data_IF_124512676978
#
_entry.id   IF_124512676978
#
_cell.length_a   1.000
_cell.length_b   1.000
_cell.length_c   1.000
_cell.angle_alpha   90.00
_cell.angle_beta   90.00
_cell.angle_gamma   90.00
#
_symmetry.space_group_name_H-M   'P 1'
#
loop_
_entity.id
_entity.type
_entity.pdbx_description
1 polymer ?
#
# COMPACT_ATOMS: atom_id res chain seq x y z
N UNK A 1 -10.32 17.00 -2.86
CA UNK A 1 -9.29 16.00 -2.80
C UNK A 1 -8.15 16.88 -2.49
N UNK A 2 -7.72 16.21 -1.22
CA UNK A 2 -6.26 16.54 -0.78
C UNK A 2 -5.35 16.34 -2.02
N UNK A 3 -4.53 17.24 -2.18
CA UNK A 3 -3.24 17.17 -3.75
C UNK A 3 -2.75 15.99 -2.89
N UNK A 4 -2.66 14.94 -3.84
CA UNK A 4 -1.74 13.86 -4.19
C UNK A 4 -0.61 14.06 -4.85
N UNK A 5 0.91 13.79 -4.56
CA UNK A 5 2.45 14.28 -5.27
C UNK A 5 2.41 12.74 -6.01
N UNK A 6 2.32 11.71 -4.90
CA UNK A 6 2.67 10.46 -5.42
C UNK A 6 1.19 9.46 -5.24
N UNK A 7 1.18 8.65 -5.99
CA UNK A 7 0.60 7.73 -6.02
C UNK A 7 1.03 6.19 -5.93
N UNK A 8 0.54 5.25 -4.93
CA UNK A 8 0.99 3.85 -4.77
C UNK A 8 -0.42 3.13 -4.75
N UNK A 9 -0.88 2.30 -5.85
CA UNK A 9 -1.97 1.87 -6.28
C UNK A 9 -1.53 0.16 -6.61
N UNK A 10 -1.66 -0.31 -5.01
CA UNK A 10 -1.19 -2.21 -5.09
C UNK A 10 -2.18 -2.92 -5.25
N UNK A 11 -2.06 -3.75 -6.21
CA UNK A 11 -3.33 -4.66 -6.21
C UNK A 11 -2.52 -6.11 -6.22
N UNK A 12 -2.94 -6.66 -5.38
CA UNK A 12 -2.77 -7.98 -4.23
C UNK A 12 -3.34 -9.10 -4.53
N UNK A 13 -2.77 -10.40 -5.01
CA UNK A 13 -3.46 -11.18 -5.00
C UNK A 13 -2.76 -12.53 -3.92
N UNK A 14 -3.90 -12.65 -2.91
CA UNK A 14 -3.71 -13.65 -1.95
C UNK A 14 -3.17 -15.56 -1.91
N UNK A 15 -3.55 -15.56 -3.34
CA UNK A 15 -3.25 -16.96 -3.98
C UNK A 15 -2.35 -16.81 -4.66
N UNK A 16 -1.58 -15.65 -5.16
CA UNK A 16 -0.67 -15.53 -6.38
C UNK A 16 0.63 -14.55 -6.05
N UNK A 17 1.04 -14.67 -5.02
CA UNK A 17 1.49 -12.95 -4.54
C UNK A 17 2.68 -12.77 -5.44
N UNK A 18 3.13 -13.69 -6.00
CA UNK A 18 3.77 -12.91 -7.16
C UNK A 18 3.23 -12.50 -8.67
N UNK A 19 1.88 -12.53 -8.51
CA UNK A 19 1.01 -11.81 -9.41
C UNK A 19 0.34 -10.61 -9.22
N UNK A 20 1.20 -9.73 -7.84
CA UNK A 20 1.19 -8.46 -7.49
C UNK A 20 1.50 -7.22 -8.08
N UNK A 21 0.79 -6.70 -8.38
CA UNK A 21 0.93 -5.66 -9.01
C UNK A 21 0.85 -3.84 -8.31
N UNK A 22 2.26 -3.04 -8.60
CA UNK A 22 1.98 -1.76 -7.91
C UNK A 22 1.57 -0.91 -9.58
N UNK A 23 1.06 0.01 -9.18
CA UNK A 23 0.87 1.11 -10.14
C UNK A 23 1.56 2.49 -9.32
N UNK A 24 2.18 2.77 -10.09
CA UNK A 24 2.38 4.29 -9.13
C UNK A 24 3.06 5.33 -10.23
N UNK A 25 3.39 6.75 -9.66
CA UNK A 25 3.62 8.02 -10.30
C UNK A 25 5.41 8.08 -9.54
N UNK A 26 5.54 7.37 -8.80
CA UNK A 26 7.20 6.85 -7.92
C UNK A 26 7.86 6.51 -9.17
N UNK A 27 9.33 7.27 -8.50
CA UNK A 27 10.32 6.41 -9.26
C UNK A 27 10.74 5.29 -8.61
N UNK A 28 10.73 4.46 -9.54
CA UNK A 28 11.21 2.65 -8.76
C UNK A 28 11.68 2.79 -7.48
N UNK A 29 13.01 3.35 -7.26
CA UNK A 29 14.14 3.47 -6.30
C UNK A 29 13.74 3.86 -4.64
N UNK A 30 12.07 4.78 -5.64
CA UNK A 30 11.75 5.36 -4.38
C UNK A 30 10.45 4.50 -3.69
N UNK A 31 10.15 3.76 -4.01
CA UNK A 31 9.06 2.94 -4.00
C UNK A 31 9.32 1.97 -2.36
N UNK A 32 10.15 1.56 -2.34
CA UNK A 32 11.13 0.65 -0.96
C UNK A 32 10.96 2.09 0.07
N UNK A 33 11.62 3.11 0.02
CA UNK A 33 11.25 4.27 0.80
C UNK A 33 9.97 4.31 1.19
N UNK A 34 9.37 4.69 0.60
CA UNK A 34 7.53 4.97 0.42
C UNK A 34 7.20 4.27 1.38
N UNK A 35 7.11 2.98 1.30
CA UNK A 35 6.55 1.93 1.77
C UNK A 35 6.85 1.61 3.11
N UNK A 36 8.26 1.94 3.29
CA UNK A 36 8.86 1.50 4.91
C UNK A 36 8.60 3.04 5.54
N UNK A 37 8.19 4.36 5.05
CA UNK A 37 7.70 5.35 5.95
C UNK A 37 6.53 4.62 5.88
N UNK A 38 5.81 4.72 5.01
CA UNK A 38 3.84 4.08 5.45
C UNK A 38 3.85 3.31 6.41
N UNK A 39 4.95 2.19 6.70
CA UNK A 39 4.40 1.04 7.19
C UNK A 39 4.98 1.91 8.52
N UNK A 40 5.88 2.59 8.74
CA UNK A 40 6.00 2.95 10.68
C UNK A 40 4.92 3.77 11.01
N UNK A 41 4.78 4.96 10.36
CA UNK A 41 3.02 5.34 10.62
C UNK A 41 2.21 4.54 10.75
N UNK A 42 1.79 3.32 10.72
CA UNK A 42 1.05 2.45 10.95
C UNK A 42 1.39 1.63 12.91
N UNK A 43 2.49 1.77 13.31
CA UNK A 43 3.14 1.69 14.53
C UNK A 43 2.33 2.44 15.41
N UNK A 44 1.52 2.46 16.16
CA UNK A 44 0.94 3.13 17.48
C UNK A 44 -0.60 3.53 17.41
N UNK A 45 -0.93 2.97 15.98
CA UNK A 45 -2.45 4.22 15.78
C UNK A 45 -3.54 3.07 16.42
N UNK A 46 -3.42 2.07 17.44
CA UNK A 46 -3.95 1.62 18.23
C UNK A 46 -4.70 0.14 17.57
N UNK A 47 -5.69 -0.14 18.05
CA UNK A 47 -6.34 -1.53 17.68
C UNK A 47 -7.79 -1.27 16.44
N UNK A 48 -7.76 -1.94 15.47
CA UNK A 48 -9.22 -1.67 14.43
C UNK A 48 -9.82 -3.00 15.40
N UNK A 49 -11.08 -2.86 15.27
CA UNK A 49 -11.56 -3.76 15.88
C UNK A 49 -12.92 -4.22 14.93
N UNK A 50 -12.90 -3.83 13.61
CA UNK A 50 -13.48 -4.12 12.34
C UNK A 50 -12.83 -5.62 11.78
N UNK A 51 -13.98 -6.42 11.07
CA UNK A 51 -13.95 -7.40 10.73
C UNK A 51 -13.19 -7.01 9.00
N UNK A 52 -11.65 -8.49 9.24
CA UNK A 52 -11.67 -8.26 8.17
C UNK A 52 -12.18 -8.38 6.49
N UNK A 53 -12.52 -7.71 5.35
CA UNK A 53 -12.99 -8.49 4.33
C UNK A 53 -12.20 -9.60 3.75
N UNK A 54 -13.29 -10.69 3.30
CA UNK A 54 -12.74 -11.74 2.84
C UNK A 54 -12.48 -12.03 1.68
N UNK A 55 -11.22 -11.88 0.71
CA UNK A 55 -11.48 -11.46 -0.92
C UNK A 55 -10.11 -12.65 -0.98
N UNK A 56 -9.92 -13.00 -2.39
CA UNK A 56 -9.19 -13.34 -3.11
C UNK A 56 -8.08 -12.59 -3.37
N UNK A 57 -8.56 -11.30 -3.92
CA UNK A 57 -7.86 -9.97 -4.67
C UNK A 57 -8.24 -8.92 -3.55
N UNK A 58 -7.21 -7.80 -3.41
CA UNK A 58 -7.04 -6.39 -2.88
C UNK A 58 -6.58 -5.42 -3.40
N UNK A 59 -7.45 -3.77 -3.27
CA UNK A 59 -6.61 -2.87 -3.50
C UNK A 59 -6.45 -2.34 -2.54
N UNK A 60 -5.24 -1.53 -2.90
CA UNK A 60 -4.81 -0.44 -1.76
C UNK A 60 -4.37 0.43 -2.60
N UNK A 61 -4.50 1.58 -2.16
CA UNK A 61 -4.70 3.11 -2.54
C UNK A 61 -3.40 3.59 -1.29
N UNK A 62 -2.39 4.00 -1.31
CA UNK A 62 -1.66 4.74 -0.54
C UNK A 62 -1.05 5.89 -1.19
N UNK A 63 -1.70 7.46 -0.76
CA UNK A 63 -0.96 8.53 -1.15
C UNK A 63 0.00 9.52 -0.50
N UNK A 64 0.79 10.23 -0.88
CA UNK A 64 1.82 10.63 -0.26
C UNK A 64 1.60 12.10 -0.46
N UNK A 65 1.41 13.62 0.36
CA UNK A 65 1.48 14.99 -0.30
C UNK A 65 2.71 14.78 0.41
N UNK A 66 3.80 15.50 -0.89
CA UNK A 66 5.17 16.09 -0.41
C UNK A 66 5.14 17.15 0.22
N UNK A 67 4.03 17.61 0.05
CA UNK A 67 3.90 19.34 1.26
C UNK A 67 4.26 19.03 2.44
N UNK A 68 3.86 18.05 3.31
CA UNK A 68 3.81 17.80 4.36
C UNK A 68 4.29 16.49 5.35
N UNK A 69 4.61 15.82 4.13
CA UNK A 69 4.94 14.00 3.80
C UNK A 69 3.44 13.24 4.87
N UNK A 70 2.32 13.98 4.45
CA UNK A 70 1.36 13.07 4.79
C UNK A 70 0.67 12.08 4.30
N UNK A 71 0.62 10.92 4.36
CA UNK A 71 0.05 9.34 4.07
C UNK A 71 -1.35 9.38 3.80
N UNK A 72 -2.17 9.43 3.03
CA UNK A 72 -3.83 9.03 3.03
C UNK A 72 -3.66 7.38 2.32
N UNK A 73 -4.54 7.05 3.18
CA UNK A 73 -5.01 5.24 2.42
C UNK A 73 -5.98 5.17 1.82
N UNK A 74 -6.58 4.16 1.38
CA UNK A 74 -8.00 3.74 1.03
C UNK A 74 -7.59 2.23 0.63
N UNK A 75 -8.21 1.72 1.24
CA UNK A 75 -8.17 0.29 0.83
C UNK A 75 -9.39 -0.85 1.15
N UNK A 76 -9.38 -1.88 0.17
CA UNK A 76 -11.05 -2.53 0.13
C UNK A 76 -11.15 -3.52 1.25
N UNK A 77 -10.05 -3.97 1.87
CA UNK A 77 -9.37 -5.12 2.97
C UNK A 77 -10.51 -5.03 4.52
N UNK A 78 -11.24 -4.19 4.49
CA UNK A 78 -12.57 -3.94 5.80
C UNK A 78 -11.79 -3.57 7.19
N UNK A 79 -10.19 -3.51 7.58
CA UNK A 79 -9.61 -3.38 8.61
C UNK A 79 -8.04 -3.26 8.20
N UNK A 80 -7.67 -2.37 9.01
CA UNK A 80 -6.08 -2.10 8.62
C UNK A 80 -5.25 -3.22 9.08
N UNK A 81 -5.34 -3.60 9.70
CA UNK A 81 -4.80 -4.82 10.19
C UNK A 81 -4.38 -5.77 8.99
N UNK A 82 -5.30 -5.93 8.40
CA UNK A 82 -5.36 -6.72 7.00
C UNK A 82 -4.26 -5.78 5.92
N UNK A 83 -4.62 -4.39 5.81
CA UNK A 83 -4.02 -3.42 5.22
C UNK A 83 -2.56 -4.09 5.59
N UNK A 84 -2.11 -2.96 6.66
CA UNK A 84 -0.91 -2.95 7.47
C UNK A 84 0.41 -4.45 6.61
N UNK A 85 -0.61 -5.46 6.96
CA UNK A 85 0.15 -6.76 6.88
C UNK A 85 0.42 -7.42 5.56
N UNK A 86 -0.70 -6.60 4.32
CA UNK A 86 -0.52 -6.97 2.86
C UNK A 86 0.13 -5.86 2.45
N UNK A 87 0.52 -4.93 2.65
CA UNK A 87 1.67 -3.56 2.66
C UNK A 87 2.75 -4.04 3.03
N UNK A 88 3.13 -4.92 4.47
CA UNK A 88 4.45 -5.59 4.83
C UNK A 88 5.10 -6.92 3.93
N UNK A 89 4.17 -7.67 3.27
CA UNK A 89 4.35 -8.71 2.47
C UNK A 89 4.93 -7.87 1.02
N UNK A 90 4.56 -7.19 0.77
CA UNK A 90 4.70 -6.46 -0.74
C UNK A 90 5.93 -5.50 -0.48
N UNK A 91 6.21 -5.15 0.85
CA UNK A 91 7.72 -4.49 1.16
C UNK A 91 8.29 -5.34 1.14
N UNK A 92 8.36 -6.67 1.95
CA UNK A 92 9.23 -7.61 1.55
C UNK A 92 9.83 -8.44 0.48
N UNK A 93 8.70 -8.35 -0.27
CA UNK A 93 9.00 -9.25 -1.94
C UNK A 93 8.93 -8.24 -2.98
N UNK A 94 9.38 -6.58 -2.53
CA UNK A 94 9.29 -5.39 -3.59
C UNK A 94 10.37 -6.02 -4.77
N UNK A 95 11.27 -7.27 -5.00
CA UNK A 95 11.44 -7.29 -6.00
C UNK A 95 11.24 -8.71 -6.78
N UNK A 96 9.85 -9.31 -6.62
CA UNK A 96 9.02 -10.16 -7.28
C UNK A 96 7.45 -9.70 -7.48
N UNK A 97 7.61 -8.57 -6.89
CA UNK A 97 6.39 -7.31 -7.65
C UNK A 97 6.62 -7.26 -8.77
N UNK A 98 5.45 -6.88 -9.79
CA UNK A 98 5.41 -6.42 -11.01
C UNK A 98 5.38 -4.62 -10.85
N UNK A 99 5.92 -3.80 -10.87
CA UNK A 99 5.92 -2.42 -11.12
C UNK A 99 5.70 -1.92 -12.68
N UNK A 100 4.21 -0.95 -12.38
CA UNK A 100 3.80 -0.55 -13.92
C UNK A 100 3.97 0.75 -13.46
N UNK A 101 3.80 1.62 -14.38
CA UNK A 101 3.31 3.10 -14.38
C UNK A 101 1.93 3.56 -13.82
N UNK A 102 1.75 4.54 -13.00
CA UNK A 102 0.44 5.15 -13.23
C UNK A 102 -0.15 5.17 -14.12
N UNK A 103 -1.08 4.71 -14.27
CA UNK A 103 -2.25 4.83 -16.26
C UNK A 103 -3.05 5.91 -15.87
#
# INVERSE_FOLDING_TARGET
>A
MPKADIVLKINFNLNRPDKTVIKTNAKREAISEILGAWLSCQIGQGKDNREPNRKDEYEIVIKLDLSDDTFFTDSDTGNKGLTCGLVGDVFNRLDQVTVANLS
#
